data_IF_007391628901
#
_entry.id   IF_007391628901
#
_cell.length_a   1.000
_cell.length_b   1.000
_cell.length_c   1.000
_cell.angle_alpha   90.00
_cell.angle_beta   90.00
_cell.angle_gamma   90.00
#
_symmetry.space_group_name_H-M   'P 1'
#
loop_
_entity.id
_entity.type
_entity.pdbx_description
1 polymer ?
#
# COMPACT_ATOMS: atom_id res chain seq x y z
N UNK A 1 30.82 3.35 10.66
CA UNK A 1 29.50 3.24 11.44
C UNK A 1 28.02 4.13 10.72
N UNK A 2 27.13 3.77 10.23
CA UNK A 2 26.31 4.96 9.71
C UNK A 2 25.03 5.18 10.66
N UNK A 3 25.66 7.25 11.14
CA UNK A 3 24.95 7.55 12.27
C UNK A 3 23.29 7.68 11.77
N UNK A 4 22.84 7.97 10.50
CA UNK A 4 21.47 8.22 9.85
C UNK A 4 21.68 7.69 8.38
N UNK A 5 20.32 7.86 7.91
CA UNK A 5 20.06 7.68 6.59
C UNK A 5 19.24 8.55 6.22
N UNK A 6 18.66 9.29 5.03
CA UNK A 6 17.94 10.31 4.62
C UNK A 6 17.73 9.79 3.02
N UNK A 7 16.20 9.13 2.94
CA UNK A 7 15.71 9.34 1.31
C UNK A 7 15.07 10.01 0.86
N UNK A 8 15.16 10.71 -0.14
CA UNK A 8 14.28 11.58 -1.25
C UNK A 8 13.61 10.91 -2.25
N UNK A 9 12.71 10.70 -2.23
CA UNK A 9 11.73 9.99 -3.21
C UNK A 9 10.63 11.29 -3.69
N UNK A 10 9.83 10.84 -4.46
CA UNK A 10 8.88 11.58 -5.27
C UNK A 10 7.29 10.74 -4.48
N UNK A 11 6.76 11.76 -4.22
CA UNK A 11 5.60 11.53 -3.30
C UNK A 11 4.73 10.48 -3.89
N UNK A 12 4.22 10.31 -5.60
CA UNK A 12 4.17 8.98 -5.79
C UNK A 12 2.04 9.43 -5.79
N UNK A 13 1.66 10.23 -5.48
CA UNK A 13 0.38 10.51 -5.05
C UNK A 13 0.09 12.20 -5.20
N UNK A 14 -1.21 12.78 -4.91
CA UNK A 14 -1.34 14.16 -5.28
C UNK A 14 -1.32 15.09 -4.23
N UNK A 15 -0.99 14.44 -2.60
CA UNK A 15 -1.00 15.29 -1.94
C UNK A 15 -0.28 16.99 -1.82
N UNK A 16 0.97 16.90 -2.20
CA UNK A 16 1.48 17.87 -2.05
C UNK A 16 1.48 18.88 -3.50
N UNK A 17 0.66 18.27 -4.77
CA UNK A 17 0.39 19.14 -6.04
C UNK A 17 -1.05 19.65 -5.57
N UNK A 18 -2.15 18.98 -5.01
CA UNK A 18 -3.49 19.87 -4.60
C UNK A 18 -2.90 20.68 -3.52
N UNK A 19 -2.30 20.61 -2.53
CA UNK A 19 -1.88 21.56 -1.88
C UNK A 19 -0.88 22.50 -2.30
N UNK A 20 -0.01 22.55 -3.03
CA UNK A 20 0.73 23.55 -3.74
C UNK A 20 1.79 23.67 -2.57
N UNK A 21 2.31 22.63 -2.30
CA UNK A 21 3.94 22.45 -1.72
C UNK A 21 4.38 21.71 -2.31
N UNK A 22 5.98 21.78 -2.28
CA UNK A 22 7.01 21.18 -2.64
C UNK A 22 7.52 19.61 -2.55
N UNK A 23 7.85 20.35 -1.05
CA UNK A 23 8.17 18.82 -0.29
C UNK A 23 7.24 18.45 1.42
N UNK A 24 7.36 17.40 1.54
CA UNK A 24 6.79 17.32 3.16
C UNK A 24 7.34 15.69 3.69
N UNK A 25 7.55 16.35 4.94
CA UNK A 25 8.56 14.90 5.65
C UNK A 25 7.86 13.86 5.44
N UNK A 26 8.09 12.46 5.52
CA UNK A 26 7.18 11.42 5.75
C UNK A 26 7.62 10.95 7.42
N UNK A 27 6.10 10.46 7.85
CA UNK A 27 6.49 10.02 9.71
C UNK A 27 6.27 8.44 9.47
N UNK A 28 5.77 8.01 8.87
CA UNK A 28 5.39 6.46 8.68
C UNK A 28 5.67 5.82 6.31
N UNK A 29 6.06 4.50 6.95
CA UNK A 29 5.52 3.82 5.53
C UNK A 29 4.95 2.62 5.93
N UNK A 30 4.07 2.43 5.29
CA UNK A 30 2.55 1.26 5.64
C UNK A 30 3.82 0.00 5.14
N UNK A 31 2.67 -0.68 6.10
CA UNK A 31 2.82 -2.22 5.80
C UNK A 31 2.55 -2.88 4.53
N UNK A 32 2.59 -3.89 3.86
CA UNK A 32 2.24 -4.54 3.26
C UNK A 32 1.78 -5.67 3.36
N UNK A 33 0.50 -6.59 3.30
CA UNK A 33 0.17 -7.80 3.54
C UNK A 33 -0.42 -8.42 2.37
N UNK A 34 -0.09 -9.37 1.99
CA UNK A 34 -0.57 -10.13 0.89
C UNK A 34 -0.98 -11.43 1.22
N UNK A 35 -1.99 -11.80 0.25
CA UNK A 35 -3.05 -13.67 0.60
C UNK A 35 -2.99 -14.07 -0.68
N UNK A 36 -2.71 -15.17 -1.15
CA UNK A 36 -2.96 -15.95 -2.47
C UNK A 36 -4.26 -16.85 -1.53
N UNK A 37 -5.59 -15.97 -2.10
CA UNK A 37 -7.15 -17.03 -2.18
C UNK A 37 -7.19 -17.74 -3.12
N UNK A 38 -7.66 -19.31 -3.00
CA UNK A 38 -7.56 -20.06 -3.45
C UNK A 38 -9.55 -20.38 -3.38
N UNK A 39 -10.28 -20.53 -4.66
CA UNK A 39 -11.39 -20.58 -4.58
C UNK A 39 -11.54 -22.19 -5.58
N UNK A 40 -12.31 -23.03 -4.43
CA UNK A 40 -12.50 -24.66 -5.30
C UNK A 40 -13.95 -24.69 -5.61
N UNK A 41 -14.33 -24.62 -6.70
CA UNK A 41 -15.91 -25.30 -6.99
C UNK A 41 -15.55 -26.72 -7.97
N UNK A 42 -16.50 -26.72 -8.91
CA UNK A 42 -16.99 -27.87 -9.63
C UNK A 42 -16.95 -27.50 -11.17
N UNK A 43 -16.04 -27.93 -11.88
CA UNK A 43 -15.97 -27.89 -13.18
C UNK A 43 -17.72 -28.94 -14.01
N UNK A 44 -17.64 -28.04 -15.06
CA UNK A 44 -18.98 -28.68 -15.38
C UNK A 44 -19.46 -28.17 -16.88
N UNK A 45 -20.63 -28.38 -17.69
CA UNK A 45 -21.33 -27.98 -19.00
C UNK A 45 -21.96 -26.88 -18.43
N UNK A 46 -21.35 -25.86 -19.16
CA UNK A 46 -22.10 -24.23 -18.86
C UNK A 46 -23.68 -24.11 -19.32
N UNK A 47 -23.76 -24.92 -20.30
CA UNK A 47 -24.64 -25.21 -20.75
C UNK A 47 -26.18 -25.84 -20.25
N UNK A 48 -25.83 -27.03 -19.78
CA UNK A 48 -26.85 -28.10 -19.52
C UNK A 48 -26.82 -28.19 -18.01
N UNK A 49 -25.94 -27.44 -17.21
CA UNK A 49 -26.11 -27.68 -15.60
C UNK A 49 -26.76 -26.20 -15.19
N UNK A 50 -28.04 -26.80 -14.80
CA UNK A 50 -28.92 -25.92 -14.25
C UNK A 50 -28.21 -24.85 -13.26
N UNK A 51 -29.03 -23.93 -12.56
CA UNK A 51 -28.33 -22.85 -11.98
C UNK A 51 -28.11 -23.55 -10.33
N UNK A 52 -29.27 -23.75 -9.85
CA UNK A 52 -28.89 -24.44 -8.46
C UNK A 52 -27.95 -25.54 -8.40
N UNK A 53 -27.93 -25.83 -9.50
CA UNK A 53 -26.45 -26.92 -9.32
C UNK A 53 -25.13 -26.75 -9.66
N UNK A 54 -25.06 -25.52 -9.72
CA UNK A 54 -23.34 -24.76 -9.78
C UNK A 54 -22.82 -24.57 -8.61
N UNK A 55 -21.61 -24.87 -8.58
CA UNK A 55 -20.34 -24.88 -7.80
C UNK A 55 -19.23 -24.21 -8.14
N UNK A 56 -19.86 -22.86 -8.71
CA UNK A 56 -18.91 -21.96 -9.71
C UNK A 56 -17.82 -20.98 -9.32
N UNK A 57 -16.51 -21.41 -9.18
CA UNK A 57 -15.68 -20.96 -8.54
C UNK A 57 -15.74 -19.37 -8.75
N UNK A 58 -15.81 -18.85 -10.53
CA UNK A 58 -15.23 -17.81 -10.76
C UNK A 58 -16.58 -16.66 -10.30
N UNK A 59 -17.80 -17.17 -9.79
CA UNK A 59 -18.28 -16.13 -9.28
C UNK A 59 -18.44 -16.08 -8.03
N UNK A 60 -17.85 -17.25 -6.99
CA UNK A 60 -17.75 -16.84 -5.36
C UNK A 60 -16.80 -15.76 -5.68
N UNK A 61 -15.02 -16.34 -6.31
CA UNK A 61 -14.25 -15.38 -6.45
C UNK A 61 -14.72 -14.01 -6.87
N UNK A 62 -15.63 -13.18 -7.40
CA UNK A 62 -15.74 -12.28 -8.10
C UNK A 62 -16.66 -11.60 -6.64
N UNK A 63 -17.41 -12.69 -6.28
CA UNK A 63 -18.39 -11.97 -5.18
C UNK A 63 -17.24 -11.95 -3.55
N UNK A 64 -16.32 -12.49 -3.53
CA UNK A 64 -14.54 -12.26 -2.93
C UNK A 64 -13.90 -11.08 -2.76
N UNK A 65 -13.39 -10.57 -4.42
CA UNK A 65 -13.50 -9.24 -5.13
C UNK A 65 -14.45 -7.98 -4.28
N UNK A 66 -15.68 -8.38 -4.64
CA UNK A 66 -16.72 -6.91 -4.26
C UNK A 66 -16.43 -7.04 -2.68
N UNK A 67 -16.52 -8.03 -2.38
CA UNK A 67 -16.77 -7.58 -0.70
C UNK A 67 -15.46 -7.22 -0.23
N UNK A 68 -14.31 -7.51 -0.65
CA UNK A 68 -12.75 -7.14 -0.24
C UNK A 68 -12.79 -5.32 -0.49
N UNK A 69 -13.17 -5.06 -1.26
CA UNK A 69 -13.39 -3.67 -1.70
C UNK A 69 -14.45 -2.68 -1.24
N UNK A 70 -15.77 -3.45 -0.52
CA UNK A 70 -17.09 -2.63 -0.13
C UNK A 70 -16.34 -2.93 1.66
N UNK A 71 -15.70 -3.47 2.44
CA UNK A 71 -14.77 -3.95 3.84
C UNK A 71 -13.56 -2.60 3.64
N UNK A 72 -13.00 -2.44 2.57
CA UNK A 72 -12.14 -1.52 2.51
C UNK A 72 -12.45 -0.05 2.73
N UNK A 73 -13.75 0.24 1.96
CA UNK A 73 -14.31 1.62 2.11
C UNK A 73 -14.96 1.90 3.35
N UNK A 74 -15.42 0.96 3.97
CA UNK A 74 -15.60 1.04 5.99
C UNK A 74 -14.58 1.86 6.37
N UNK A 75 -13.05 1.43 6.06
CA UNK A 75 -12.21 2.30 6.72
C UNK A 75 -11.64 3.31 5.99
N UNK A 76 -12.52 3.92 5.42
CA UNK A 76 -12.11 5.33 4.66
C UNK A 76 -11.69 6.31 5.46
N UNK A 77 -11.35 6.64 6.51
CA UNK A 77 -11.16 7.26 7.45
C UNK A 77 -10.15 6.69 8.13
N UNK A 78 -9.42 5.36 7.74
CA UNK A 78 -8.00 5.15 8.66
C UNK A 78 -7.17 4.82 7.45
N UNK A 79 -6.88 5.41 6.41
CA UNK A 79 -5.79 4.65 5.33
C UNK A 79 -5.57 3.20 5.28
N UNK A 80 -6.72 2.63 5.26
CA UNK A 80 -6.66 1.15 4.53
C UNK A 80 -6.94 1.34 3.41
N UNK A 81 -5.86 0.51 2.36
CA UNK A 81 -6.28 0.27 1.23
C UNK A 81 -6.56 -1.02 0.61
N UNK A 82 -7.54 -1.73 -0.42
CA UNK A 82 -6.85 -2.89 -0.34
C UNK A 82 -7.08 -2.98 -1.93
N UNK A 83 -6.54 -3.82 -2.59
CA UNK A 83 -6.97 -4.13 -4.15
C UNK A 83 -6.81 -5.92 -4.43
N UNK A 84 -7.27 -6.23 -5.23
CA UNK A 84 -6.91 -7.43 -6.07
C UNK A 84 -6.44 -7.51 -7.65
N UNK A 85 -5.35 -7.47 -7.35
CA UNK A 85 -4.72 -7.24 -8.84
C UNK A 85 -4.25 -8.28 -9.79
N UNK A 86 -4.37 -9.64 -9.36
CA UNK A 86 -4.33 -10.76 -10.11
C UNK A 86 -5.51 -11.83 -10.08
N UNK A 87 -5.66 -12.54 -11.02
CA UNK A 87 -7.08 -13.36 -10.62
C UNK A 87 -6.60 -14.64 -12.03
N UNK A 88 -6.67 -15.57 -11.53
CA UNK A 88 -6.18 -16.88 -12.77
C UNK A 88 -7.28 -17.83 -12.43
N UNK A 89 -8.25 -18.44 -13.33
CA UNK A 89 -9.25 -18.62 -13.63
C UNK A 89 -9.00 -20.34 -14.30
N UNK A 90 -9.22 -21.11 -13.91
CA UNK A 90 -8.94 -22.52 -14.80
C UNK A 90 -10.62 -23.04 -14.48
N UNK A 91 -11.05 -23.93 -16.25
CA UNK A 91 -10.39 -24.21 -16.98
C UNK A 91 -10.04 -22.72 -17.97
N UNK A 92 -10.59 -21.79 -17.65
CA UNK A 92 -10.97 -20.58 -18.71
C UNK A 92 -11.60 -20.70 -20.05
N UNK A 93 -12.68 -21.28 -19.88
CA UNK A 93 -13.21 -21.48 -21.25
C UNK A 93 -14.75 -21.23 -20.91
N UNK A 94 -15.04 -20.62 -22.29
CA UNK A 94 -16.41 -20.00 -22.17
C UNK A 94 -17.71 -20.50 -22.14
N UNK A 95 -17.13 -22.25 -22.26
CA UNK A 95 -18.10 -23.40 -22.14
C UNK A 95 -18.69 -24.46 -20.91
N UNK A 96 -17.09 -24.07 -20.14
CA UNK A 96 -16.89 -25.10 -19.09
C UNK A 96 -16.93 -23.72 -17.26
N UNK A 97 -18.18 -24.24 -16.77
CA UNK A 97 -18.40 -23.53 -15.34
C UNK A 97 -16.80 -23.87 -14.66
N UNK A 98 -16.11 -22.96 -14.32
CA UNK A 98 -14.98 -22.33 -13.28
C UNK A 98 -15.16 -23.77 -12.22
N UNK A 99 -13.79 -24.42 -12.07
CA UNK A 99 -13.71 -25.07 -10.94
C UNK A 99 -12.92 -24.40 -9.97
N UNK A 100 -12.01 -23.36 -10.68
CA UNK A 100 -10.52 -22.82 -9.83
C UNK A 100 -10.33 -21.63 -10.03
N UNK A 101 -10.21 -20.62 -9.30
CA UNK A 101 -10.10 -19.61 -9.45
C UNK A 101 -9.03 -18.69 -7.84
N UNK A 102 -7.74 -18.95 -8.49
CA UNK A 102 -6.81 -17.96 -7.50
C UNK A 102 -6.68 -16.37 -7.63
N UNK A 103 -6.54 -15.78 -6.67
CA UNK A 103 -6.27 -14.28 -6.74
C UNK A 103 -5.41 -14.02 -5.33
N UNK A 104 -4.89 -13.12 -5.75
CA UNK A 104 -3.91 -12.15 -4.63
C UNK A 104 -4.50 -10.98 -3.82
N UNK A 105 -4.87 -10.92 -3.26
CA UNK A 105 -5.89 -9.98 -2.12
C UNK A 105 -4.44 -9.27 -1.51
N UNK A 106 -4.04 -8.11 -1.54
CA UNK A 106 -3.12 -6.86 -1.01
C UNK A 106 -3.98 -6.17 -0.25
N UNK A 107 -3.53 -5.85 0.80
CA UNK A 107 -3.61 -4.51 1.82
C UNK A 107 -2.24 -3.64 2.28
N UNK A 108 -2.65 -2.72 2.37
CA UNK A 108 -1.49 -1.68 3.00
C UNK A 108 -2.09 -0.29 3.85
N UNK A 109 -1.75 -0.58 5.14
CA UNK A 109 -2.00 0.48 6.33
C UNK A 109 -0.76 0.50 6.92
N UNK A 110 -0.57 1.44 8.06
CA UNK A 110 -0.05 1.61 8.99
C UNK A 110 -0.47 1.36 10.52
N UNK A 111 -1.40 0.57 10.18
CA UNK A 111 -2.08 0.42 11.68
C UNK A 111 -2.61 -1.48 12.14
N UNK A 112 -1.55 -1.87 12.64
CA UNK A 112 -1.95 -3.46 12.84
C UNK A 112 -3.16 -3.67 13.47
N UNK A 113 -3.84 -2.69 14.01
CA UNK A 113 -4.98 -3.25 14.89
C UNK A 113 -6.25 -2.91 13.41
N UNK A 114 -5.82 -2.15 12.73
CA UNK A 114 -6.85 -1.86 11.62
C UNK A 114 -7.00 -2.94 10.45
N UNK A 115 -5.66 -3.54 10.27
CA UNK A 115 -5.21 -4.86 9.42
C UNK A 115 -5.88 -5.56 10.13
N UNK A 116 -5.92 -6.33 11.07
CA UNK A 116 -6.51 -7.03 11.97
C UNK A 116 -8.19 -7.25 12.10
N UNK A 117 -8.64 -6.27 12.03
CA UNK A 117 -10.31 -5.68 12.09
C UNK A 117 -10.69 -6.39 10.72
N UNK A 118 -9.88 -5.25 9.70
CA UNK A 118 -9.88 -5.68 7.94
C UNK A 118 -9.86 -7.34 8.28
N UNK A 119 -9.12 -8.16 8.47
CA UNK A 119 -8.87 -9.43 8.21
C UNK A 119 -9.75 -10.34 8.76
N UNK A 120 -10.29 -9.97 9.72
CA UNK A 120 -11.30 -10.94 10.90
C UNK A 120 -12.74 -10.42 9.43
N UNK A 121 -13.26 -9.02 9.36
CA UNK A 121 -14.32 -9.28 8.18
C UNK A 121 -14.15 -10.53 6.83
N UNK A 122 -13.30 -9.53 6.46
CA UNK A 122 -12.75 -10.27 5.36
C UNK A 122 -13.16 -12.21 5.83
N UNK A 123 -12.52 -12.77 6.44
CA UNK A 123 -12.72 -13.77 7.00
C UNK A 123 -14.44 -13.74 7.29
N UNK A 124 -15.25 -13.29 7.79
CA UNK A 124 -16.27 -13.37 8.19
C UNK A 124 -17.32 -13.34 6.46
N UNK A 125 -17.06 -12.46 5.78
CA UNK A 125 -17.68 -12.40 4.61
C UNK A 125 -16.90 -13.61 3.59
N UNK A 126 -15.94 -14.23 4.21
CA UNK A 126 -15.72 -15.38 2.94
C UNK A 126 -16.81 -16.79 3.53
N UNK A 127 -16.23 -16.88 4.36
CA UNK A 127 -17.26 -18.25 5.19
C UNK A 127 -19.24 -17.67 4.61
N UNK A 128 -19.38 -16.74 4.54
CA UNK A 128 -20.91 -16.94 4.19
C UNK A 128 -20.51 -17.10 2.53
N UNK A 129 -19.69 -16.70 1.37
CA UNK A 129 -19.50 -16.94 0.22
C UNK A 129 -19.37 -18.64 0.22
N UNK A 130 -18.09 -19.06 0.61
CA UNK A 130 -18.41 -20.35 0.89
C UNK A 130 -19.76 -21.07 0.78
N UNK A 131 -20.33 -20.97 1.95
CA UNK A 131 -21.49 -21.43 2.21
C UNK A 131 -22.87 -21.45 1.39
N UNK A 132 -22.84 -20.20 0.92
CA UNK A 132 -24.11 -20.34 -0.39
C UNK A 132 -23.49 -20.55 -1.56
N UNK A 133 -22.52 -20.41 -1.79
CA UNK A 133 -21.98 -20.84 -3.25
C UNK A 133 -21.71 -22.22 -3.34
N UNK A 134 -21.46 -23.02 -2.00
CA UNK A 134 -20.75 -24.75 -2.07
C UNK A 134 -19.67 -24.98 -2.79
N UNK A 135 -18.68 -23.96 -2.28
CA UNK A 135 -17.92 -23.82 -2.99
C UNK A 135 -16.50 -23.98 -1.84
N UNK A 136 -15.32 -23.93 -1.96
CA UNK A 136 -14.47 -23.88 -0.89
C UNK A 136 -13.29 -23.25 -0.83
N UNK A 137 -12.75 -22.21 0.11
CA UNK A 137 -11.70 -21.10 -0.22
C UNK A 137 -10.77 -21.88 1.03
N UNK A 138 -9.42 -21.23 -0.06
CA UNK A 138 -8.22 -21.40 1.23
C UNK A 138 -7.37 -20.25 0.94
N UNK A 139 -6.81 -19.82 2.08
CA UNK A 139 -5.64 -18.49 2.28
C UNK A 139 -4.41 -18.96 2.66
N UNK A 140 -3.34 -18.34 1.49
CA UNK A 140 -2.00 -18.16 2.02
C UNK A 140 -1.27 -17.82 2.28
N UNK A 141 -0.63 -17.03 3.28
CA UNK A 141 0.01 -15.50 4.01
C UNK A 141 1.33 -15.67 2.31
N UNK A 142 1.33 -14.87 1.50
CA UNK A 142 2.51 -14.65 0.91
C UNK A 142 3.44 -13.64 1.13
N UNK A 143 2.66 -12.07 1.91
CA UNK A 143 3.80 -11.50 2.26
C UNK A 143 2.83 -10.82 3.52
N UNK A 144 4.08 -10.74 5.02
CA UNK A 144 3.27 -9.90 6.02
C UNK A 144 4.28 -9.14 6.15
N UNK A 145 4.63 -7.56 5.90
CA UNK A 145 4.85 -6.58 6.50
C UNK A 145 5.10 -5.58 7.30
N UNK A 146 5.22 -5.20 8.27
CA UNK A 146 4.85 -4.79 8.81
C UNK A 146 5.33 -3.16 8.54
N UNK A 147 5.10 -2.28 8.98
CA UNK A 147 4.80 -0.54 8.60
C UNK A 147 6.06 -0.34 9.39
N UNK A 148 6.61 0.97 9.06
CA UNK A 148 7.54 1.42 9.95
C UNK A 148 7.78 2.73 10.24
N UNK A 149 7.86 3.38 11.36
CA UNK A 149 7.70 4.88 11.93
C UNK A 149 9.11 5.46 11.71
N UNK A 150 9.73 6.61 10.75
CA UNK A 150 10.73 7.55 10.56
C UNK A 150 11.29 8.26 11.83
N UNK A 151 12.59 7.83 11.96
CA UNK A 151 12.66 8.66 13.45
C UNK A 151 12.45 10.20 13.61
N UNK A 152 11.94 10.32 14.77
CA UNK A 152 11.56 11.76 15.41
C UNK A 152 12.70 12.51 15.34
N UNK A 153 13.72 12.30 15.62
CA UNK A 153 15.16 13.00 15.13
C UNK A 153 15.10 13.98 14.07
N UNK A 154 15.24 13.14 12.77
CA UNK A 154 14.94 13.29 10.95
C UNK A 154 13.53 14.19 10.64
N UNK A 155 12.70 13.09 11.50
CA UNK A 155 11.56 13.99 11.08
C UNK A 155 11.32 15.65 11.46
N UNK A 156 12.12 15.92 12.80
CA UNK A 156 12.08 17.30 13.33
C UNK A 156 13.27 18.28 12.47
N UNK A 157 14.43 17.57 12.12
CA UNK A 157 15.01 18.34 11.61
C UNK A 157 14.59 18.92 9.82
N UNK A 158 14.22 17.74 9.27
CA UNK A 158 13.57 18.11 7.98
C UNK A 158 12.80 18.87 8.15
N UNK A 159 11.42 19.01 8.98
CA UNK A 159 10.46 19.88 9.02
C UNK A 159 11.23 21.12 9.62
N UNK A 160 12.23 21.31 10.40
CA UNK A 160 12.87 22.79 10.69
C UNK A 160 13.50 23.25 9.36
N UNK A 161 14.56 22.57 8.30
CA UNK A 161 15.05 23.03 7.42
C UNK A 161 13.89 23.40 6.72
N UNK A 162 12.64 22.79 6.21
CA UNK A 162 11.90 23.02 5.19
C UNK A 162 10.83 24.33 5.41
N UNK A 163 10.79 25.06 6.59
CA UNK A 163 10.00 26.26 6.84
C UNK A 163 11.24 27.95 6.31
N UNK A 164 12.45 27.62 5.51
CA UNK A 164 13.10 28.15 4.64
C UNK A 164 12.53 28.75 3.56
N UNK A 165 12.04 27.40 3.22
CA UNK A 165 11.97 27.21 1.49
C UNK A 165 10.42 27.36 1.18
N UNK A 166 10.03 26.71 2.53
CA UNK A 166 8.06 26.40 1.70
C UNK A 166 7.40 27.11 3.51
N UNK A 167 6.16 27.60 2.75
CA UNK A 167 5.43 28.75 4.08
C UNK A 167 4.47 27.65 4.94
N UNK A 168 4.51 26.36 4.53
CA UNK A 168 3.52 25.34 4.99
C UNK A 168 4.37 24.10 5.22
N UNK A 169 4.58 23.49 6.48
CA UNK A 169 4.93 22.34 6.30
C UNK A 169 4.38 21.22 6.83
N UNK A 170 4.18 20.15 6.09
CA UNK A 170 3.35 19.13 6.14
C UNK A 170 4.16 17.54 6.20
N UNK A 171 3.22 16.91 7.12
CA UNK A 171 3.77 15.36 7.17
C UNK A 171 2.91 14.20 6.84
N UNK A 172 3.40 13.46 5.79
CA UNK A 172 3.22 12.48 5.19
C UNK A 172 2.96 10.81 5.77
N UNK A 173 2.16 10.15 5.44
CA UNK A 173 2.15 8.94 5.54
C UNK A 173 2.46 8.47 4.07
N UNK A 174 3.71 7.58 3.79
CA UNK A 174 3.99 6.68 2.14
C UNK A 174 3.17 5.67 2.40
N UNK A 175 1.93 5.14 1.20
CA UNK A 175 1.50 4.04 0.78
C UNK A 175 2.33 3.31 0.07
N UNK A 176 3.39 3.66 -0.41
CA UNK A 176 4.56 2.88 -1.10
C UNK A 176 5.38 1.80 -0.53
N UNK A 177 6.00 1.24 -1.00
CA UNK A 177 7.30 0.86 -0.35
C UNK A 177 8.77 1.71 -0.81
N UNK A 178 9.73 1.45 0.20
CA UNK A 178 10.56 2.34 -0.15
C UNK A 178 11.98 1.48 0.35
N UNK A 179 12.94 2.14 0.36
CA UNK A 179 14.76 1.53 0.62
C UNK A 179 14.53 1.86 2.18
N UNK A 180 14.16 3.15 2.29
CA UNK A 180 13.77 3.68 3.81
C UNK A 180 13.45 2.69 4.85
N UNK A 181 12.34 1.63 4.06
CA UNK A 181 11.67 0.11 5.15
C UNK A 181 13.25 -0.38 5.97
N UNK A 182 14.02 -0.73 4.86
CA UNK A 182 15.35 -1.88 5.77
C UNK A 182 16.24 -0.91 6.46
N UNK A 183 15.82 0.39 5.69
CA UNK A 183 17.47 1.27 6.80
C UNK A 183 16.92 1.24 8.33
N UNK A 184 15.81 1.76 8.28
CA UNK A 184 15.30 1.57 9.82
C UNK A 184 15.57 0.34 10.76
N UNK A 185 15.85 -0.25 10.35
CA UNK A 185 16.59 -1.75 11.41
C UNK A 185 18.16 -1.22 11.77
N UNK A 186 18.67 -1.04 11.06
CA UNK A 186 20.47 -0.32 10.60
C UNK A 186 20.69 1.31 10.99
N UNK A 187 19.95 1.92 10.91
CA UNK A 187 20.11 3.41 12.01
C UNK A 187 18.89 4.41 11.71
N UNK A 188 19.20 5.27 12.06
CA UNK A 188 18.07 6.61 12.13
C UNK A 188 17.82 6.83 11.26
N UNK A 189 16.50 6.64 10.48
CA UNK A 189 16.16 6.97 9.12
C UNK A 189 15.33 8.12 9.21
N UNK A 190 15.04 8.27 7.93
CA UNK A 190 14.07 9.66 7.92
C UNK A 190 14.04 9.61 6.23
N UNK A 191 12.88 10.38 5.77
CA UNK A 191 12.44 10.15 3.93
C UNK A 191 11.92 11.64 4.38
N UNK A 192 11.99 12.04 3.06
CA UNK A 192 11.47 13.13 2.50
C UNK A 192 11.34 13.07 1.26
N UNK A 193 9.58 13.57 0.57
CA UNK A 193 9.18 13.46 -0.15
C UNK A 193 8.89 15.29 -1.12
N UNK A 194 9.27 14.82 -2.56
CA UNK A 194 9.22 15.72 -3.46
C UNK A 194 7.73 15.77 -4.32
N UNK A 195 7.28 16.77 -4.53
CA UNK A 195 5.67 16.78 -5.42
C UNK A 195 5.82 16.02 -6.59
N UNK A 196 5.16 14.90 -6.81
CA UNK A 196 4.61 14.50 -7.97
C UNK A 196 3.13 15.39 -8.84
N UNK A 197 3.80 15.71 -10.06
CA UNK A 197 2.63 16.33 -10.67
C UNK A 197 1.28 15.71 -11.12
N UNK A 198 0.12 15.97 -10.47
CA UNK A 198 -0.83 15.17 -10.80
C UNK A 198 -0.66 13.78 -9.99
N UNK A 199 -0.15 13.83 -9.29
CA UNK A 199 0.26 12.47 -8.44
C UNK A 199 0.63 11.52 -9.38
N UNK A 200 0.88 11.15 -10.24
CA UNK A 200 1.09 10.44 -11.60
C UNK A 200 2.55 9.72 -11.25
N UNK A 201 2.14 7.93 -11.40
CA UNK A 201 4.05 7.70 -11.05
C UNK A 201 3.78 6.18 -11.83
N UNK A 202 4.93 4.88 -11.71
CA UNK A 202 5.13 4.18 -13.04
C UNK A 202 4.15 4.48 -14.41
N UNK A 203 4.33 5.67 -14.49
CA UNK A 203 3.93 5.69 -16.19
C UNK A 203 4.42 6.54 -16.78
N UNK A 204 4.48 6.76 -18.23
CA UNK A 204 5.20 8.04 -19.20
C UNK A 204 4.92 9.59 -18.79
N UNK A 205 4.26 9.74 -17.60
CA UNK A 205 3.75 11.12 -17.43
C UNK A 205 4.30 11.29 -16.44
N UNK A 206 4.73 10.49 -15.48
CA UNK A 206 5.64 10.85 -14.14
C UNK A 206 6.55 12.03 -14.27
N UNK A 207 6.28 13.04 -13.33
CA UNK A 207 6.43 14.27 -13.81
C UNK A 207 7.00 14.99 -12.37
N UNK A 208 8.23 15.45 -11.57
CA UNK A 208 8.37 16.59 -11.10
C UNK A 208 8.68 17.99 -11.20
N UNK A 209 8.73 19.16 -11.11
CA UNK A 209 9.05 19.83 -11.35
C UNK A 209 10.21 20.36 -10.73
N UNK A 210 11.40 20.96 -11.91
CA UNK A 210 12.93 21.29 -11.12
C UNK A 210 12.91 22.43 -10.13
N UNK A 211 11.78 23.23 -10.18
CA UNK A 211 11.89 24.04 -8.80
C UNK A 211 11.45 23.48 -7.50
N UNK A 212 10.20 21.88 -7.69
CA UNK A 212 10.26 21.53 -6.59
C UNK A 212 11.52 20.37 -5.93
N UNK A 213 12.52 20.51 -7.06
CA UNK A 213 13.43 19.03 -6.86
C UNK A 213 14.89 19.95 -6.70
N UNK A 214 15.10 22.02 -6.65
CA UNK A 214 15.62 22.57 -6.18
C UNK A 214 15.20 22.28 -4.65
N UNK A 215 13.81 22.95 -4.26
CA UNK A 215 13.88 22.78 -2.78
C UNK A 215 13.92 21.84 -2.22
N UNK A 216 13.84 20.62 -2.63
CA UNK A 216 14.18 19.17 -1.55
C UNK A 216 15.51 19.29 -1.42
N UNK A 217 16.43 19.57 -2.80
CA UNK A 217 17.82 19.70 -2.45
C UNK A 217 18.20 20.41 -1.62
N UNK A 218 17.92 21.69 -1.10
CA UNK A 218 18.13 22.69 -0.47
C UNK A 218 17.81 22.04 0.72
N UNK A 219 16.75 21.73 1.14
CA UNK A 219 16.17 21.07 2.48
C UNK A 219 16.58 19.89 2.86
N UNK A 220 17.60 18.78 1.99
CA UNK A 220 17.87 17.69 2.56
C UNK A 220 19.32 18.16 3.00
N UNK A 221 20.49 19.22 1.95
CA UNK A 221 21.45 19.51 2.35
C UNK A 221 21.37 20.40 3.61
N UNK A 222 21.06 21.14 4.18
CA UNK A 222 20.98 22.12 4.92
C UNK A 222 20.57 20.88 6.42
N UNK A 223 19.31 19.88 6.06
CA UNK A 223 19.21 18.80 7.75
C UNK A 223 20.13 17.78 7.21
N UNK A 224 21.46 17.67 6.19
CA UNK A 224 22.44 17.01 6.13
C UNK A 224 22.99 17.56 7.52
N UNK A 225 23.81 18.93 6.61
CA UNK A 225 24.86 19.99 7.91
C UNK A 225 24.20 19.56 8.89
N UNK A 226 22.79 19.65 9.37
CA UNK A 226 22.66 20.09 10.84
C UNK A 226 22.45 18.87 11.33
N UNK A 227 22.30 17.68 10.72
CA UNK A 227 22.39 16.20 11.62
C UNK A 227 23.99 15.98 12.09
N UNK A 228 24.72 16.17 11.02
CA UNK A 228 26.48 16.17 10.99
C UNK A 228 26.72 16.49 12.75
N UNK A 229 26.36 17.76 12.27
CA UNK A 229 26.30 18.61 13.92
C UNK A 229 26.35 17.95 14.69
N UNK A 230 24.49 17.47 14.75
CA UNK A 230 23.88 16.56 16.23
C UNK A 230 24.73 15.43 16.29
N UNK A 231 24.73 14.50 15.40
CA UNK A 231 25.25 13.60 15.42
C UNK A 231 26.79 13.09 15.58
N UNK A 232 27.15 14.54 15.48
CA UNK A 232 28.68 14.16 15.36
C UNK A 232 29.17 13.60 16.87
N UNK A 233 29.61 12.31 16.40
CA UNK A 233 29.99 10.57 17.08
C UNK A 233 31.46 10.88 17.27
N UNK A 234 32.21 11.44 17.87
CA UNK A 234 33.41 11.45 18.16
C UNK A 234 34.15 10.11 18.89
#
# INVERSE_FOLDING_TARGET
EMSAFIECHIEQSRNLDDAKLSVATVKSITGIYREIVTVQGEANHAGTTPMPYRKDALTAASECVLAIEKIAREFDQTHIVATVGKLDVKPNSANIIPDSVSFIMEIRTSCEEEKQAFLQKVTEEFAGIEKERGVSLTREINLNQDGVVMSDLIQKVLTEETKPFQKKTVSLVSMAGHDAVHMTNLTKTGMLFVRSVNGKSHCAEEYTRIEDIEVAGNVLLASILRLDEMLDVR
#
